data_IF_980513716810
#
_entry.id   IF_980513716810
#
_cell.length_a   1.000
_cell.length_b   1.000
_cell.length_c   1.000
_cell.angle_alpha   90.00
_cell.angle_beta   90.00
_cell.angle_gamma   90.00
#
_symmetry.space_group_name_H-M   'P 1'
#
loop_
_entity.id
_entity.type
_entity.pdbx_description
1 polymer ?
#
# COMPACT_ATOMS: atom_id res chain seq x y z
N UNK A 1 -14.22 17.72 -11.82
CA UNK A 1 -13.54 16.23 -12.20
C UNK A 1 -13.62 14.96 -10.91
N UNK A 2 -14.83 14.37 -11.44
CA UNK A 2 -15.10 13.80 -10.19
C UNK A 2 -14.00 12.61 -10.11
N UNK A 3 -13.84 12.13 -9.40
CA UNK A 3 -11.96 11.42 -9.26
C UNK A 3 -12.96 9.95 -8.97
N UNK A 4 -12.20 9.01 -9.74
CA UNK A 4 -12.73 7.76 -9.62
C UNK A 4 -13.01 7.14 -8.58
N UNK A 5 -14.42 6.80 -8.51
CA UNK A 5 -14.92 5.83 -7.06
C UNK A 5 -14.25 4.75 -7.32
N UNK A 6 -13.10 4.49 -6.27
CA UNK A 6 -13.21 2.65 -6.21
C UNK A 6 -14.01 2.26 -4.98
N UNK A 7 -14.06 0.48 -5.25
CA UNK A 7 -14.84 -0.44 -3.90
C UNK A 7 -13.88 -0.41 -3.43
N UNK A 8 -13.35 -0.32 -2.13
CA UNK A 8 -12.36 -1.36 -1.64
C UNK A 8 -12.91 -2.25 -0.87
N UNK A 9 -11.87 -3.53 -0.97
CA UNK A 9 -12.24 -4.83 -0.09
C UNK A 9 -11.53 -5.92 0.06
N UNK A 10 -12.25 -6.79 1.25
CA UNK A 10 -10.51 -7.71 1.26
C UNK A 10 -10.25 -8.39 0.37
N UNK A 11 -8.99 -8.84 -0.24
CA UNK A 11 -8.55 -9.51 -0.86
C UNK A 11 -8.38 -10.83 -0.98
N UNK A 12 -9.05 -11.60 -1.72
CA UNK A 12 -9.23 -12.97 -1.86
C UNK A 12 -7.64 -13.71 -2.59
N UNK A 13 -7.21 -15.19 -2.37
CA UNK A 13 -6.39 -15.43 -3.36
C UNK A 13 -7.04 -15.53 -4.74
N UNK A 14 -8.18 -15.17 -5.09
CA UNK A 14 -8.34 -15.30 -6.47
C UNK A 14 -7.57 -13.87 -7.17
N UNK A 15 -8.77 -12.72 -6.07
CA UNK A 15 -8.01 -11.29 -6.31
C UNK A 15 -5.80 -11.63 -6.75
N UNK A 16 -5.49 -11.92 -5.81
CA UNK A 16 -4.04 -12.30 -5.35
C UNK A 16 -3.53 -13.06 -7.15
N UNK A 17 -4.33 -13.93 -7.76
CA UNK A 17 -4.11 -14.59 -8.99
C UNK A 17 -4.18 -13.54 -10.24
N UNK A 18 -5.32 -13.13 -10.09
CA UNK A 18 -5.78 -11.67 -10.88
C UNK A 18 -4.98 -10.57 -11.48
N UNK A 19 -4.04 -10.42 -10.41
CA UNK A 19 -3.10 -9.21 -9.88
C UNK A 19 -1.82 -9.79 -10.62
N UNK A 20 -1.66 -11.09 -9.93
CA UNK A 20 -0.12 -11.65 -10.82
C UNK A 20 -0.18 -11.87 -12.73
N UNK A 21 -0.99 -12.30 -12.76
CA UNK A 21 -1.43 -11.97 -14.32
C UNK A 21 -1.14 -10.95 -15.01
N UNK A 22 -1.75 -9.63 -14.54
CA UNK A 22 -1.75 -8.24 -14.58
C UNK A 22 -0.35 -7.53 -14.22
N UNK A 23 0.69 -8.22 -13.62
CA UNK A 23 1.97 -7.56 -12.59
C UNK A 23 2.47 -6.74 -13.45
N UNK A 24 2.56 -6.70 -14.63
CA UNK A 24 3.52 -5.58 -15.45
C UNK A 24 2.32 -4.31 -15.47
N UNK A 25 1.52 -4.33 -15.34
CA UNK A 25 0.20 -3.59 -15.35
C UNK A 25 0.47 -2.31 -13.89
N UNK A 26 0.93 -3.12 -13.01
CA UNK A 26 1.22 -2.40 -11.79
C UNK A 26 2.57 -2.06 -11.44
N UNK A 27 3.36 -3.08 -11.96
CA UNK A 27 4.87 -2.87 -11.75
C UNK A 27 5.67 -2.53 -12.58
N UNK A 28 5.28 -2.08 -14.05
CA UNK A 28 6.00 -2.12 -15.53
C UNK A 28 7.46 -2.96 -15.28
N UNK A 29 8.27 -2.80 -15.83
CA UNK A 29 9.42 -3.76 -16.14
C UNK A 29 10.17 -4.23 -14.61
N UNK A 30 9.78 -4.36 -13.80
CA UNK A 30 10.15 -4.67 -12.58
C UNK A 30 9.34 -5.96 -12.33
N UNK A 31 10.62 -7.03 -11.54
CA UNK A 31 9.65 -8.33 -11.05
C UNK A 31 9.61 -8.00 -9.26
N UNK A 32 8.10 -7.98 -9.35
CA UNK A 32 7.69 -7.91 -7.99
C UNK A 32 6.96 -9.06 -7.05
N UNK A 33 7.12 -10.06 -8.04
CA UNK A 33 6.19 -10.97 -8.01
C UNK A 33 6.83 -11.63 -6.12
N UNK A 34 7.97 -11.83 -5.90
CA UNK A 34 8.40 -12.08 -4.89
C UNK A 34 7.37 -11.59 -3.52
N UNK A 35 7.05 -10.80 -3.69
CA UNK A 35 6.28 -9.67 -2.80
C UNK A 35 5.36 -10.13 -2.51
N UNK A 36 4.57 -11.17 -3.52
CA UNK A 36 2.60 -11.55 -3.78
C UNK A 36 2.69 -13.14 -3.22
N UNK A 37 2.74 -13.03 -1.39
CA UNK A 37 3.13 -14.28 -1.08
C UNK A 37 1.29 -14.81 -0.52
N UNK A 38 1.03 -15.95 -1.26
CA UNK A 38 -0.17 -16.26 -0.61
C UNK A 38 -0.25 -16.38 0.81
N UNK A 39 0.55 -16.77 1.54
CA UNK A 39 0.34 -17.00 2.87
C UNK A 39 -0.21 -15.60 3.56
N UNK A 40 0.00 -14.40 2.87
CA UNK A 40 -0.29 -13.11 3.67
C UNK A 40 -1.51 -12.23 3.56
N UNK A 41 -1.95 -13.05 2.16
CA UNK A 41 -3.05 -12.97 2.00
C UNK A 41 -4.12 -13.97 2.46
N UNK A 42 -3.75 -14.89 2.68
CA UNK A 42 -4.58 -15.70 3.79
C UNK A 42 -4.95 -15.56 5.02
N UNK A 43 -3.30 -15.37 5.69
CA UNK A 43 -3.39 -14.98 7.36
C UNK A 43 -3.61 -13.75 7.57
N UNK A 44 -3.59 -12.91 7.01
CA UNK A 44 -4.17 -11.10 7.56
C UNK A 44 -4.93 -10.93 6.69
N UNK A 45 -6.03 -11.49 6.31
CA UNK A 45 -6.96 -11.03 5.17
C UNK A 45 -7.84 -9.62 5.32
N UNK A 46 -7.67 -9.23 6.41
CA UNK A 46 -8.27 -8.07 6.70
C UNK A 46 -7.54 -6.58 6.33
N UNK A 47 -6.10 -6.99 5.82
CA UNK A 47 -5.29 -6.03 6.49
C UNK A 47 -4.71 -6.35 4.26
N UNK A 48 -5.45 -7.18 4.08
CA UNK A 48 -5.09 -6.88 2.46
C UNK A 48 -6.52 -6.93 1.61
N UNK A 49 -6.08 -5.56 0.72
CA UNK A 49 -7.03 -4.99 0.10
C UNK A 49 -7.05 -4.69 -1.13
N UNK A 50 -7.73 -4.93 -2.03
CA UNK A 50 -8.93 -4.51 -3.38
C UNK A 50 -8.99 -3.22 -3.53
N UNK A 51 -8.81 -2.60 -4.40
CA UNK A 51 -9.19 -1.34 -5.47
C UNK A 51 -10.14 -1.61 -6.81
N UNK A 52 -11.60 -2.08 -6.33
CA UNK A 52 -12.10 -2.14 -7.78
C UNK A 52 -12.75 -0.93 -8.55
N UNK A 53 -12.59 -0.92 -9.64
CA UNK A 53 -13.42 0.64 -10.28
C UNK A 53 -15.07 -0.17 -10.72
N UNK A 54 -15.62 1.13 -11.35
CA UNK A 54 -16.84 0.79 -11.53
C UNK A 54 -17.38 -0.53 -12.52
N UNK A 55 -16.21 -0.84 -13.51
CA UNK A 55 -16.63 -1.57 -14.30
C UNK A 55 -15.88 -3.36 -13.34
N UNK A 56 -15.40 -3.26 -12.19
CA UNK A 56 -15.20 -4.10 -11.39
C UNK A 56 -14.13 -4.79 -11.59
N UNK A 57 -13.15 -4.50 -11.95
CA UNK A 57 -11.70 -4.33 -12.46
C UNK A 57 -10.79 -4.03 -10.97
N UNK A 58 -9.72 -4.89 -10.64
CA UNK A 58 -9.02 -4.49 -9.93
C UNK A 58 -8.02 -3.06 -10.26
N UNK A 59 -8.20 -1.84 -9.89
CA UNK A 59 -7.58 -0.92 -10.13
C UNK A 59 -6.24 -0.61 -9.35
N UNK A 60 -5.81 -0.79 -8.24
CA UNK A 60 -5.01 -0.81 -6.98
C UNK A 60 -5.42 -1.95 -6.04
N UNK A 61 -4.23 -2.14 -5.36
CA UNK A 61 -4.28 -3.16 -4.28
C UNK A 61 -3.20 -3.10 -3.08
N UNK A 62 -3.20 -3.24 -1.87
CA UNK A 62 -2.43 -3.09 -0.32
C UNK A 62 -2.16 -4.61 -0.08
N UNK A 63 -1.40 -4.78 0.16
CA UNK A 63 -0.98 -6.33 1.04
C UNK A 63 -0.05 -5.97 2.54
N UNK A 64 -0.76 -5.93 3.79
CA UNK A 64 0.01 -5.44 4.72
C UNK A 64 -0.80 -6.24 5.97
N UNK A 65 -0.52 -5.95 6.94
CA UNK A 65 -0.76 -6.90 8.42
C UNK A 65 -0.61 -5.81 9.34
N UNK A 66 -0.85 -6.35 10.63
CA UNK A 66 -0.18 -5.26 11.94
C UNK A 66 0.30 -6.07 12.44
N UNK A 67 1.35 -5.68 13.00
CA UNK A 67 3.02 -6.30 13.86
C UNK A 67 2.60 -6.81 15.44
N UNK A 68 2.80 -7.32 16.21
CA UNK A 68 2.91 -7.54 17.52
C UNK A 68 3.40 -6.36 18.42
N UNK A 69 4.37 -4.92 17.57
CA UNK A 69 4.50 -3.80 18.01
C UNK A 69 3.68 -2.66 17.69
N UNK A 70 2.15 -3.18 17.47
CA UNK A 70 1.46 -2.35 16.99
C UNK A 70 1.61 -1.14 16.05
N UNK A 71 2.47 -2.24 14.98
CA UNK A 71 2.65 -1.26 13.36
C UNK A 71 1.83 -1.85 12.29
N UNK A 72 0.92 -1.06 11.63
CA UNK A 72 -0.02 -1.57 9.96
C UNK A 72 1.36 -1.69 9.19
N UNK A 73 1.91 -2.21 9.02
CA UNK A 73 3.08 -2.57 7.71
C UNK A 73 2.31 -2.85 6.77
N UNK A 74 2.98 -1.78 5.30
CA UNK A 74 2.59 -2.02 4.14
C UNK A 74 3.38 -2.69 3.35
N UNK A 75 3.36 -3.98 2.96
CA UNK A 75 4.03 -4.74 2.63
C UNK A 75 4.53 -4.77 0.85
N UNK A 76 3.31 -4.32 0.63
CA UNK A 76 2.84 -3.87 -1.23
C UNK A 76 2.63 -3.14 -1.47
N UNK A 77 2.16 -2.24 -2.30
CA UNK A 77 1.15 -1.47 -2.70
C UNK A 77 1.19 -0.65 -4.00
N UNK A 78 0.50 -1.21 -5.05
CA UNK A 78 0.36 -1.01 -6.06
C UNK A 78 -0.48 -0.13 -6.61
N UNK A 79 -0.82 0.84 -7.80
CA UNK A 79 -2.15 0.96 -8.56
C UNK A 79 -1.95 0.86 -9.91
N UNK A 80 -2.34 0.31 -11.17
CA UNK A 80 -2.54 0.44 -12.65
C UNK A 80 -1.46 1.93 -12.98
N UNK A 81 -1.34 1.57 -13.87
CA UNK A 81 -0.61 2.89 -14.69
C UNK A 81 -1.30 3.93 -15.22
N UNK A 82 -2.35 3.37 -15.42
CA UNK A 82 -3.84 4.13 -15.93
C UNK A 82 -4.12 5.21 -15.00
N UNK A 83 -4.06 4.99 -14.09
CA UNK A 83 -5.23 4.77 -12.64
C UNK A 83 -4.19 6.03 -11.70
N UNK A 84 -2.96 6.08 -11.84
CA UNK A 84 -1.96 6.90 -11.37
C UNK A 84 -2.71 8.08 -11.29
N UNK A 85 -2.27 8.64 -9.69
CA UNK A 85 -2.77 10.47 -9.75
C UNK A 85 -4.71 10.54 -9.92
N UNK A 86 -5.71 9.30 -9.38
CA UNK A 86 -6.59 9.09 -9.30
C UNK A 86 -7.49 9.70 -7.89
N UNK A 87 -6.13 9.33 -7.14
CA UNK A 87 -6.29 9.14 -5.48
C UNK A 87 -6.80 7.54 -5.17
N UNK A 88 -6.72 7.07 -5.78
CA UNK A 88 -6.88 5.16 -5.75
C UNK A 88 -5.90 4.84 -4.78
N UNK A 89 -4.43 5.38 -4.66
CA UNK A 89 -2.93 4.67 -3.78
C UNK A 89 -3.89 5.28 -2.15
N UNK A 90 -4.79 6.68 -2.10
CA UNK A 90 -4.88 7.06 -0.96
C UNK A 90 -6.39 6.34 0.05
N UNK A 91 -6.99 6.09 -1.00
CA UNK A 91 -8.12 5.21 -0.55
C UNK A 91 -7.85 3.76 -0.12
N UNK A 92 -6.79 3.33 -0.24
CA UNK A 92 -6.29 2.08 -0.25
C UNK A 92 -5.19 2.00 1.23
N UNK A 93 -4.53 3.46 0.99
CA UNK A 93 -4.19 4.12 2.41
C UNK A 93 -5.28 3.84 4.09
N UNK A 94 -5.88 5.16 3.35
CA UNK A 94 -7.11 5.58 4.76
C UNK A 94 -7.70 3.93 4.81
N UNK A 95 -7.95 2.93 3.87
CA UNK A 95 -9.11 1.71 4.40
C UNK A 95 -7.72 1.14 5.05
N UNK A 96 -6.92 0.66 4.95
CA UNK A 96 -5.47 0.37 5.54
C UNK A 96 -5.04 0.75 6.91
N UNK A 97 -5.57 1.99 6.87
CA UNK A 97 -4.87 2.80 8.32
C UNK A 97 -6.15 2.51 9.18
N UNK A 98 -7.42 2.49 8.75
CA UNK A 98 -8.53 2.14 9.28
C UNK A 98 -8.26 0.86 10.10
N UNK A 99 -7.95 -0.45 9.18
CA UNK A 99 -8.13 -1.71 9.99
C UNK A 99 -7.19 -2.01 10.43
N UNK A 100 -6.17 -1.29 10.30
CA UNK A 100 -4.98 -1.76 10.76
C UNK A 100 -5.18 -1.12 12.83
N UNK A 101 -5.39 0.18 12.90
CA UNK A 101 -5.74 0.92 13.81
C UNK A 101 -6.80 -0.30 14.70
N UNK A 102 -8.05 -0.56 14.07
CA UNK A 102 -9.04 -1.48 14.67
C UNK A 102 -8.40 -2.97 15.23
N UNK A 103 -6.96 -3.82 14.57
CA UNK A 103 -6.21 -4.53 15.30
C UNK A 103 -4.87 -3.74 16.30
N UNK A 104 -5.58 -2.44 16.68
CA UNK A 104 -4.75 -2.43 17.69
C UNK A 104 -3.27 -1.51 17.07
N UNK A 105 -2.95 -1.08 15.98
CA UNK A 105 -1.71 -0.31 15.03
C UNK A 105 -1.57 1.24 15.85
N UNK A 106 -1.01 1.96 16.15
CA UNK A 106 -0.81 2.63 16.63
C UNK A 106 0.03 3.85 15.83
N UNK A 107 0.72 3.10 14.88
CA UNK A 107 1.27 3.69 13.23
C UNK A 107 1.50 2.92 12.14
N UNK A 108 1.89 3.64 10.86
CA UNK A 108 1.83 3.32 9.85
C UNK A 108 3.51 2.51 9.41
N UNK A 109 4.08 1.96 8.53
CA UNK A 109 5.24 1.76 7.91
C UNK A 109 5.39 1.13 6.88
N UNK A 110 5.92 1.62 5.77
CA UNK A 110 6.39 1.16 4.78
C UNK A 110 7.97 1.37 4.52
N UNK A 111 8.52 0.03 3.90
CA UNK A 111 10.14 0.19 3.52
C UNK A 111 10.18 0.14 1.84
N UNK A 112 10.89 1.13 1.11
CA UNK A 112 11.76 0.81 -0.05
C UNK A 112 13.26 0.76 0.05
N UNK A 113 13.58 0.83 -1.69
CA UNK A 113 14.84 0.90 -1.97
C UNK A 113 15.26 2.19 -2.06
N UNK A 114 16.48 2.97 -1.68
CA UNK A 114 16.91 3.81 -1.46
C UNK A 114 16.66 4.87 -2.72
N UNK A 115 16.70 4.26 -4.08
CA UNK A 115 15.83 5.06 -5.22
C UNK A 115 15.10 4.89 -5.71
N UNK A 116 13.93 4.60 -4.96
CA UNK A 116 12.51 4.81 -5.86
C UNK A 116 12.59 5.80 -5.07
N UNK A 117 12.09 7.26 -5.96
CA UNK A 117 12.06 8.36 -5.83
C UNK A 117 10.26 8.57 -6.10
N UNK A 118 9.72 7.80 -6.66
CA UNK A 118 8.60 7.62 -6.32
C UNK A 118 7.25 7.57 -5.58
N UNK A 119 7.80 6.14 -4.81
CA UNK A 119 7.24 5.57 -3.93
C UNK A 119 7.78 7.01 -2.91
N UNK A 120 8.84 7.52 -2.32
CA UNK A 120 9.57 8.08 -1.46
C UNK A 120 8.56 9.39 -1.38
N UNK A 121 8.72 9.87 -3.25
CA UNK A 121 7.83 11.07 -2.99
C UNK A 121 6.38 11.25 -2.59
N UNK A 122 5.48 10.04 -2.86
CA UNK A 122 4.19 9.54 -2.91
C UNK A 122 3.74 9.34 -1.37
N UNK A 123 5.19 8.74 -0.46
CA UNK A 123 4.60 8.57 1.09
C UNK A 123 4.88 9.85 1.79
N UNK A 124 5.93 11.01 1.33
CA UNK A 124 5.84 12.47 1.71
C UNK A 124 5.00 13.73 1.57
N UNK A 125 3.97 12.88 0.58
CA UNK A 125 2.96 13.63 0.59
C UNK A 125 1.53 13.04 1.16
N UNK A 126 1.48 11.62 1.77
CA UNK A 126 0.65 11.43 2.48
C UNK A 126 0.95 11.64 3.77
N UNK A 127 2.39 12.87 4.19
CA UNK A 127 3.20 12.87 5.56
C UNK A 127 3.39 11.92 6.21
N UNK A 128 3.97 11.24 5.63
CA UNK A 128 5.29 9.84 6.38
C UNK A 128 6.00 10.56 6.54
N UNK A 129 7.18 10.32 7.85
CA UNK A 129 8.41 10.93 8.23
C UNK A 129 9.66 10.02 7.03
N UNK A 130 10.43 10.09 6.32
CA UNK A 130 11.33 9.27 5.10
C UNK A 130 12.20 9.47 5.65
N UNK A 131 13.04 8.13 6.36
CA UNK A 131 14.71 7.87 6.90
C UNK A 131 15.39 6.96 5.96
N UNK A 132 16.70 7.07 5.46
CA UNK A 132 17.47 6.11 5.33
C UNK A 132 17.72 5.19 6.26
N UNK A 133 17.91 4.26 6.56
CA UNK A 133 18.95 3.23 7.58
C UNK A 133 19.53 2.25 6.77
N UNK A 134 21.06 2.24 7.34
CA UNK A 134 21.73 1.58 6.04
C UNK A 134 21.78 -0.06 6.42
N UNK A 135 21.58 -0.40 7.54
CA UNK A 135 21.61 -1.87 7.73
C UNK A 135 20.20 -2.31 7.99
N UNK A 136 19.55 -1.76 6.95
CA UNK A 136 17.78 -1.93 7.56
C UNK A 136 17.92 -3.72 7.13
N UNK A 137 17.76 -4.59 5.84
CA UNK A 137 17.91 -5.37 5.38
C UNK A 137 18.75 -5.99 5.29
N UNK A 138 19.72 -6.35 6.56
CA UNK A 138 20.95 -6.65 6.82
C UNK A 138 22.42 -5.77 5.59
N UNK A 139 23.06 -6.02 6.77
CA UNK A 139 24.72 -5.26 7.01
C UNK A 139 25.49 -4.75 5.41
N UNK A 140 25.01 -3.69 4.79
CA UNK A 140 25.07 -2.67 3.95
C UNK A 140 24.07 -3.27 3.14
N UNK A 141 22.80 -3.33 3.44
CA UNK A 141 21.54 -3.02 2.68
C UNK A 141 20.24 -2.13 3.12
N UNK A 142 20.83 -1.25 2.93
CA UNK A 142 19.77 0.33 3.36
C UNK A 142 18.33 -0.25 2.86
N UNK A 143 17.79 1.12 3.35
CA UNK A 143 16.19 0.93 2.55
C UNK A 143 15.82 2.71 2.99
N UNK A 144 14.81 3.10 2.73
CA UNK A 144 14.25 4.28 3.27
C UNK A 144 13.23 3.31 3.58
N UNK A 145 12.75 4.11 5.47
CA UNK A 145 11.77 3.74 6.02
C UNK A 145 10.89 4.54 6.33
N UNK A 146 9.61 4.61 6.25
CA UNK A 146 8.56 5.74 5.63
C UNK A 146 7.90 5.00 7.32
N UNK A 147 7.44 6.61 7.64
CA UNK A 147 6.61 6.13 9.06
C UNK A 147 5.60 7.11 9.17
N UNK A 148 4.28 6.99 9.91
CA UNK A 148 3.48 7.89 10.34
C UNK A 148 1.92 7.50 11.39
N UNK A 149 2.07 8.35 12.45
CA UNK A 149 1.23 7.76 13.58
C UNK A 149 0.41 7.70 12.85
N UNK A 150 -0.77 6.67 13.78
CA UNK A 150 -2.51 6.97 13.48
C UNK A 150 -2.97 7.91 14.71
N UNK A 151 -4.38 8.72 14.11
CA UNK A 151 -4.93 8.06 13.09
C UNK A 151 -4.24 9.17 11.40
N UNK A 152 -4.96 8.04 10.78
CA UNK A 152 -4.36 9.02 9.17
C UNK A 152 -4.94 9.59 8.78
N UNK A 153 -4.86 11.41 8.71
CA UNK A 153 -6.03 12.25 8.82
C UNK A 153 -5.30 12.22 7.23
N UNK A 154 -5.97 12.79 6.07
CA UNK A 154 -5.02 13.10 4.74
C UNK A 154 -6.68 14.40 4.68
N UNK A 155 -5.84 15.54 3.77
CA UNK A 155 -6.73 16.55 3.45
C UNK A 155 -7.59 16.12 2.45
N UNK A 156 -8.95 16.04 2.68
CA UNK A 156 -9.97 16.03 1.50
C UNK A 156 -9.69 16.51 0.66
N UNK A 157 -9.66 16.49 -1.16
CA UNK A 157 -9.32 17.71 -2.11
C UNK A 157 -10.70 18.12 -2.47
N UNK A 158 -11.01 19.49 -2.00
CA UNK A 158 -11.91 20.66 -2.19
C UNK A 158 -12.96 20.89 -0.66
N UNK A 159 -12.25 20.04 0.29
CA UNK A 159 -12.55 21.25 1.81
C UNK A 159 -11.85 22.12 1.85
N UNK A 160 -12.56 23.19 1.94
CA UNK A 160 -12.15 24.78 2.12
C UNK A 160 -13.38 25.38 3.01
#
# INVERSE_FOLDING_TARGET
MSGMGVRIEPMTLSDLAEVLEDHDRFWGGRDMRFLHQRVLVREFGDTCLTARDAGGRIAGYLIGFTTPRHVGYIHAVAVRDEVRGTGCGQALYRAFAAASAAQGAEQLKAITTVTNAGSIAFHRRLGFDVRQVDDYSGPGVPRMVMTRPLPLRLSVPGAR
#
